data_IF_064581560442
#
_entry.id   IF_064581560442
#
_cell.length_a   1.000
_cell.length_b   1.000
_cell.length_c   1.000
_cell.angle_alpha   90.00
_cell.angle_beta   90.00
_cell.angle_gamma   90.00
#
_symmetry.space_group_name_H-M   'P 1'
#
loop_
_entity.id
_entity.type
_entity.pdbx_description
1 polymer ?
#
# COMPACT_ATOMS: atom_id res chain seq x y z
N UNK A 1 -10.79 18.96 -3.71
CA UNK A 1 -9.62 17.67 -4.64
C UNK A 1 -9.09 16.88 -3.31
N UNK A 2 -8.80 15.70 -4.36
CA UNK A 2 -8.78 14.22 -3.44
C UNK A 2 -7.11 13.97 -3.66
N UNK A 3 -6.49 13.17 -3.55
CA UNK A 3 -5.06 12.40 -3.56
C UNK A 3 -5.29 11.05 -3.34
N UNK A 4 -4.62 10.14 -4.17
CA UNK A 4 -4.29 8.59 -3.85
C UNK A 4 -3.15 8.70 -3.98
N UNK A 5 -2.51 7.55 -3.97
CA UNK A 5 -1.44 6.57 -4.37
C UNK A 5 -1.18 5.49 -5.72
N UNK A 6 -0.94 5.72 -6.50
CA UNK A 6 -0.90 5.36 -7.91
C UNK A 6 0.60 4.40 -7.29
N UNK A 7 0.59 3.05 -7.75
CA UNK A 7 1.70 2.36 -7.27
C UNK A 7 1.65 1.29 -9.05
N UNK A 8 2.72 1.10 -9.21
CA UNK A 8 2.85 -0.12 -10.82
C UNK A 8 3.92 -0.70 -10.20
N UNK A 9 3.35 -1.95 -10.45
CA UNK A 9 4.29 -3.65 -9.94
C UNK A 9 4.34 -4.52 -11.16
N UNK A 10 5.39 -5.73 -10.79
CA UNK A 10 4.79 -6.83 -11.21
C UNK A 10 4.16 -7.56 -10.44
N UNK A 11 3.24 -8.45 -10.84
CA UNK A 11 2.65 -9.79 -10.42
C UNK A 11 2.61 -10.98 -11.04
N UNK A 12 2.40 -12.36 -10.56
CA UNK A 12 2.23 -13.26 -11.78
C UNK A 12 1.98 -14.64 -10.53
N UNK A 13 2.91 -15.74 -11.41
CA UNK A 13 3.03 -17.13 -10.76
C UNK A 13 4.42 -17.53 -11.78
N UNK A 14 4.42 -19.13 -11.51
CA UNK A 14 5.69 -19.82 -12.22
C UNK A 14 5.05 -19.63 -13.90
N UNK A 15 4.09 -19.34 -14.57
CA UNK A 15 3.78 -19.59 -16.06
C UNK A 15 4.01 -17.81 -16.53
N UNK A 16 3.40 -17.15 -15.93
CA UNK A 16 3.14 -15.92 -16.45
C UNK A 16 3.77 -14.22 -15.68
N UNK A 17 4.11 -13.50 -15.54
CA UNK A 17 4.49 -12.12 -14.97
C UNK A 17 4.00 -11.22 -15.97
N UNK A 18 3.25 -9.67 -15.16
CA UNK A 18 2.45 -8.82 -15.57
C UNK A 18 2.70 -7.77 -14.87
N UNK A 19 2.77 -6.84 -15.48
CA UNK A 19 2.77 -5.18 -14.98
C UNK A 19 1.42 -4.89 -14.83
N UNK A 20 1.26 -4.47 -13.22
CA UNK A 20 0.46 -3.97 -13.00
C UNK A 20 0.37 -2.39 -12.76
N UNK A 21 -0.53 -1.44 -13.25
CA UNK A 21 -0.57 -0.18 -12.63
C UNK A 21 -1.80 -0.06 -11.80
N UNK A 22 -1.87 0.61 -10.50
CA UNK A 22 -3.52 0.38 -9.43
C UNK A 22 -3.45 1.95 -8.92
N UNK A 23 -3.84 2.01 -8.01
CA UNK A 23 -4.85 3.40 -7.69
C UNK A 23 -5.26 2.48 -6.08
N UNK A 24 -4.42 2.95 -4.87
CA UNK A 24 -5.05 2.68 -4.02
C UNK A 24 -6.01 3.30 -3.37
N UNK A 25 -6.82 2.35 -2.91
CA UNK A 25 -8.27 2.77 -2.46
C UNK A 25 -8.38 3.10 -1.27
N UNK A 26 -8.10 4.28 -0.87
CA UNK A 26 -7.73 5.00 0.19
C UNK A 26 -7.39 6.86 -0.52
N UNK A 27 -8.12 7.98 -0.42
CA UNK A 27 -8.13 9.00 -0.59
C UNK A 27 -8.24 10.32 0.44
N UNK A 28 -7.02 10.79 0.26
CA UNK A 28 -6.57 11.84 1.26
C UNK A 28 -6.90 13.36 0.79
N UNK A 29 -7.41 13.99 1.69
CA UNK A 29 -7.98 15.59 1.72
C UNK A 29 -7.04 16.47 1.21
N UNK A 30 -5.86 16.36 2.02
CA UNK A 30 -4.47 17.17 1.67
C UNK A 30 -3.46 16.04 0.70
N UNK A 31 -2.88 16.81 0.10
CA UNK A 31 -1.37 16.19 -0.67
C UNK A 31 -0.08 15.80 0.91
N UNK A 32 -0.34 16.45 1.71
CA UNK A 32 0.40 16.56 2.50
C UNK A 32 0.38 15.36 3.26
N UNK A 33 -0.90 14.72 3.59
CA UNK A 33 -1.07 13.57 3.96
C UNK A 33 -0.86 12.23 3.02
N UNK A 34 -1.35 12.25 1.65
CA UNK A 34 -1.01 11.70 0.56
C UNK A 34 0.58 11.01 0.34
N UNK A 35 1.64 12.56 0.69
CA UNK A 35 3.24 12.61 0.66
C UNK A 35 3.40 11.31 2.08
N UNK A 36 2.59 11.73 3.44
CA UNK A 36 3.44 11.06 4.70
C UNK A 36 3.06 9.73 4.28
N UNK A 37 1.76 8.90 3.76
CA UNK A 37 1.54 7.89 3.29
C UNK A 37 1.76 7.59 2.46
N UNK A 38 3.00 8.48 1.13
CA UNK A 38 3.76 7.43 0.82
C UNK A 38 5.04 7.45 0.79
N UNK A 39 5.82 8.26 1.92
CA UNK A 39 7.03 7.96 2.56
C UNK A 39 6.57 6.63 3.65
N UNK A 40 5.62 6.37 4.21
CA UNK A 40 5.66 5.33 4.77
C UNK A 40 5.45 3.79 4.22
N UNK A 41 5.01 4.11 2.84
CA UNK A 41 5.24 2.95 1.92
C UNK A 41 6.47 2.83 1.52
N UNK A 42 6.80 3.86 1.40
CA UNK A 42 8.51 3.63 0.72
C UNK A 42 9.71 3.26 2.21
N UNK A 43 9.76 3.74 3.46
CA UNK A 43 9.85 2.74 4.63
C UNK A 43 9.37 1.57 4.54
N UNK A 44 8.19 1.12 4.73
CA UNK A 44 7.57 -0.58 4.48
C UNK A 44 8.41 -1.23 3.27
N UNK A 45 8.77 -0.46 2.27
CA UNK A 45 9.24 -1.11 0.96
C UNK A 45 10.52 -2.06 1.53
N UNK A 46 11.82 -0.60 2.02
CA UNK A 46 12.43 -0.73 2.44
C UNK A 46 13.19 -1.81 3.45
N UNK A 47 12.11 -1.76 4.77
CA UNK A 47 11.78 -2.82 5.60
C UNK A 47 11.71 -4.35 4.84
N UNK A 48 10.72 -4.51 4.21
CA UNK A 48 10.26 -6.03 3.60
C UNK A 48 11.74 -6.49 2.32
N UNK A 49 12.22 -4.93 1.73
CA UNK A 49 13.69 -5.44 0.86
C UNK A 49 14.67 -6.20 2.08
N UNK A 50 14.78 -5.68 3.21
CA UNK A 50 15.73 -5.87 4.12
C UNK A 50 15.76 -7.23 4.72
N UNK A 51 14.55 -7.40 5.24
CA UNK A 51 13.98 -8.91 5.89
C UNK A 51 13.90 -9.85 4.67
N UNK A 52 13.80 -9.78 3.57
CA UNK A 52 13.67 -10.96 2.40
C UNK A 52 15.34 -11.61 2.13
N UNK A 53 16.08 -10.43 2.25
CA UNK A 53 17.86 -10.51 2.02
C UNK A 53 18.45 -10.67 3.45
N UNK A 54 17.77 -11.04 4.41
CA UNK A 54 18.46 -10.89 5.64
C UNK A 54 18.60 -12.36 6.70
N UNK A 55 20.01 -12.57 7.04
CA UNK A 55 19.70 -13.73 8.03
C UNK A 55 19.69 -13.44 9.19
N UNK A 56 18.71 -14.45 10.17
CA UNK A 56 18.20 -14.59 11.27
C UNK A 56 18.11 -13.86 12.18
N UNK A 57 19.35 -13.31 12.53
CA UNK A 57 19.70 -12.91 14.05
C UNK A 57 19.91 -11.02 13.21
N UNK A 58 19.63 -10.76 12.18
CA UNK A 58 19.86 -9.45 11.29
C UNK A 58 18.05 -9.37 11.29
N UNK A 59 17.59 -10.14 11.05
CA UNK A 59 15.96 -10.17 11.13
C UNK A 59 15.55 -9.16 12.31
N UNK A 60 15.91 -10.22 13.33
CA UNK A 60 15.45 -9.78 14.62
C UNK A 60 15.45 -8.27 15.11
N UNK A 61 17.05 -7.83 14.88
CA UNK A 61 16.85 -6.34 14.75
C UNK A 61 16.25 -5.50 13.71
N UNK A 62 16.06 -5.95 12.58
CA UNK A 62 15.06 -4.86 11.89
C UNK A 62 13.90 -4.84 12.24
N UNK A 63 12.92 -5.59 12.40
CA UNK A 63 12.32 -6.04 12.92
C UNK A 63 11.75 -5.40 14.30
N UNK A 64 12.74 -5.32 15.48
CA UNK A 64 12.87 -4.68 16.63
C UNK A 64 13.19 -3.04 16.14
N UNK A 65 14.00 -2.42 15.40
CA UNK A 65 14.02 -1.00 14.27
C UNK A 65 12.04 -0.82 14.35
N UNK A 66 11.67 -1.73 13.20
CA UNK A 66 10.74 -1.54 12.79
C UNK A 66 9.56 -0.95 13.92
N UNK A 67 9.33 -1.64 14.81
CA UNK A 67 8.01 -1.99 15.89
C UNK A 67 7.99 0.31 16.36
N UNK A 68 9.41 0.56 15.85
CA UNK A 68 9.11 2.36 16.41
C UNK A 68 9.00 3.03 15.49
N UNK A 69 8.27 2.11 14.18
CA UNK A 69 7.42 3.28 13.17
C UNK A 69 5.90 3.88 13.42
N UNK A 70 5.76 4.62 12.74
CA UNK A 70 4.40 4.97 12.60
C UNK A 70 3.89 4.06 11.26
N UNK A 71 4.52 3.70 10.64
CA UNK A 71 3.64 2.77 9.46
C UNK A 71 3.78 1.30 9.96
N UNK A 72 4.48 1.09 10.80
CA UNK A 72 4.38 -0.35 11.78
C UNK A 72 3.25 -1.32 11.49
N UNK A 73 2.74 -1.97 10.50
CA UNK A 73 1.43 -3.15 11.41
C UNK A 73 1.81 -4.07 12.28
N UNK A 74 1.43 -4.12 13.54
CA UNK A 74 1.50 -5.25 14.64
C UNK A 74 0.77 -6.52 13.81
N UNK A 75 -0.22 -6.75 13.34
CA UNK A 75 -0.78 -7.89 12.58
C UNK A 75 0.11 -8.68 11.74
N UNK A 76 0.31 -7.77 10.80
CA UNK A 76 0.97 -8.54 9.46
C UNK A 76 2.11 -7.29 9.00
N UNK A 77 3.13 -6.98 9.14
CA UNK A 77 4.60 -6.26 8.99
C UNK A 77 5.21 -6.09 7.95
N UNK A 78 4.73 -7.53 7.02
CA UNK A 78 5.48 -8.04 5.58
C UNK A 78 4.52 -7.28 4.89
N UNK A 79 3.33 -7.84 4.93
CA UNK A 79 1.89 -7.68 4.18
C UNK A 79 1.33 -6.42 4.58
N UNK A 80 1.65 -5.49 5.02
CA UNK A 80 0.37 -4.11 5.45
C UNK A 80 1.81 -3.29 6.08
N UNK A 81 0.66 -1.87 6.26
CA UNK A 81 1.81 -1.03 6.83
C UNK A 81 0.30 0.12 7.00
N UNK A 82 0.46 0.70 8.25
CA UNK A 82 -0.33 1.77 8.65
C UNK A 82 -0.16 3.41 7.96
N UNK A 83 -1.09 3.79 7.89
CA UNK A 83 -1.34 5.18 7.18
C UNK A 83 -2.62 6.46 8.15
N UNK A 84 -2.23 7.24 8.48
CA UNK A 84 -3.42 8.63 8.83
C UNK A 84 -4.27 8.52 7.66
N UNK A 85 -5.33 8.89 8.05
CA UNK A 85 -6.30 9.57 7.51
C UNK A 85 -7.19 10.13 8.00
N UNK A 86 -7.19 11.56 7.77
CA UNK A 86 -7.45 12.53 8.62
C UNK A 86 -7.05 11.95 10.53
N UNK A 87 -8.07 11.60 11.82
CA UNK A 87 -7.56 11.06 12.58
C UNK A 87 -7.56 9.69 12.52
N UNK A 88 -7.75 9.23 11.79
CA UNK A 88 -8.11 7.66 11.74
C UNK A 88 -6.37 6.50 11.41
N UNK A 89 -6.32 5.58 11.88
CA UNK A 89 -4.78 4.80 11.31
C UNK A 89 -5.60 4.10 10.60
N UNK A 90 -5.36 3.52 9.55
CA UNK A 90 -5.69 2.37 8.75
C UNK A 90 -4.78 1.42 7.89
N UNK A 91 -4.79 0.22 7.95
CA UNK A 91 -3.99 -0.60 7.12
C UNK A 91 -4.12 -0.72 5.98
N UNK A 92 -3.08 -0.34 5.04
CA UNK A 92 -2.95 -0.44 3.80
C UNK A 92 -2.56 -1.97 3.66
N UNK A 93 -2.86 -3.31 2.84
CA UNK A 93 -2.16 -4.14 2.11
C UNK A 93 -1.01 -3.95 1.10
N UNK A 94 -0.25 -4.82 0.93
CA UNK A 94 0.69 -4.56 -0.05
C UNK A 94 0.78 -5.61 -1.03
N UNK A 95 0.17 -5.65 -2.38
CA UNK A 95 0.13 -6.67 -3.39
C UNK A 95 0.88 -6.50 -3.69
N UNK A 96 2.52 -5.69 -3.49
CA UNK A 96 3.53 -5.88 -4.55
C UNK A 96 4.60 -6.31 -3.82
N UNK A 97 4.23 -7.28 -2.12
CA UNK A 97 5.19 -7.52 -1.70
C UNK A 97 4.50 -9.15 -1.69
N UNK A 98 5.83 -9.91 -1.77
CA UNK A 98 5.39 -11.27 -2.10
C UNK A 98 6.28 -11.93 -3.51
N UNK A 99 6.31 -13.54 -3.11
CA UNK A 99 7.34 -13.98 -4.45
C UNK A 99 7.75 -13.88 -5.98
N UNK A 100 6.05 -13.28 -6.29
CA UNK A 100 6.66 -12.70 -7.86
C UNK A 100 5.99 -11.79 -8.06
N UNK A 101 5.91 -11.05 -6.63
CA UNK A 101 5.90 -9.53 -6.60
C UNK A 101 7.27 -8.78 -6.52
N UNK A 102 7.35 -7.52 -7.58
CA UNK A 102 8.13 -6.46 -7.52
C UNK A 102 7.39 -5.63 -7.49
N UNK A 103 7.55 -4.05 -6.45
CA UNK A 103 7.38 -2.39 -6.72
C UNK A 103 8.06 -1.64 -7.79
N UNK A 104 8.26 -1.36 -8.25
CA UNK A 104 8.76 -0.57 -9.56
C UNK A 104 8.77 0.93 -9.02
N UNK A 105 7.40 2.05 -8.82
CA UNK A 105 7.02 2.94 -8.98
C UNK A 105 6.07 3.30 -7.47
N UNK A 106 5.93 4.43 -6.58
CA UNK A 106 4.81 5.01 -6.15
C UNK A 106 4.85 6.26 -6.71
N UNK A 107 3.30 7.01 -6.65
CA UNK A 107 3.54 8.15 -6.56
C UNK A 107 1.99 9.02 -6.34
N UNK A 108 2.03 10.14 -6.15
CA UNK A 108 0.79 10.64 -5.37
C UNK A 108 0.18 11.23 -6.70
N UNK A 109 -1.58 10.74 -6.54
CA UNK A 109 -1.62 11.32 -8.00
C UNK A 109 -3.05 11.95 -7.04
N UNK A 110 -3.88 13.32 -7.86
CA UNK A 110 -4.94 13.72 -8.18
C UNK A 110 -5.88 12.62 -8.45
N UNK A 111 -6.98 12.86 -7.79
CA UNK A 111 -8.20 12.38 -8.14
C UNK A 111 -9.64 13.18 -8.34
N UNK A 112 -10.19 13.11 -9.24
CA UNK A 112 -11.15 13.59 -9.72
C UNK A 112 -12.18 13.61 -9.21
N UNK A 113 -13.21 13.60 -8.00
CA UNK A 113 -13.96 13.26 -7.53
C UNK A 113 -15.23 12.28 -8.29
N UNK A 114 -15.19 10.81 -8.30
CA UNK A 114 -15.45 9.82 -8.89
C UNK A 114 -16.62 9.59 -8.73
N UNK A 115 -17.64 9.92 -9.71
CA UNK A 115 -19.52 9.43 -9.58
C UNK A 115 -19.69 8.64 -8.52
N UNK A 116 -19.98 8.76 -7.49
CA UNK A 116 -20.69 8.05 -6.59
C UNK A 116 -21.44 7.26 -6.70
N UNK A 117 -21.58 5.98 -7.28
CA UNK A 117 -22.69 4.97 -7.25
C UNK A 117 -23.13 4.25 -5.95
N UNK A 118 -24.38 4.68 -5.85
CA UNK A 118 -25.00 4.18 -4.56
C UNK A 118 -25.62 2.65 -5.21
N UNK A 119 -24.53 1.52 -3.96
CA UNK A 119 -25.21 0.16 -4.33
C UNK A 119 -27.12 -0.03 -4.21
N UNK A 120 -27.47 1.02 -3.80
CA UNK A 120 -29.08 0.62 -3.59
C UNK A 120 -29.75 1.60 -5.29
N UNK A 121 -28.71 2.25 -5.45
CA UNK A 121 -29.34 2.80 -7.23
C UNK A 121 -28.92 1.66 -8.29
N UNK A 122 -28.64 0.44 -7.75
CA UNK A 122 -28.44 -0.23 -8.54
C UNK A 122 -29.77 -1.30 -8.90
N UNK A 123 -30.32 -1.29 -10.06
CA UNK A 123 -31.67 -1.93 -10.24
C UNK A 123 -30.83 -3.79 -10.86
N UNK A 124 -31.10 -4.52 -9.53
CA UNK A 124 -30.86 -5.95 -9.86
C UNK A 124 -31.68 -6.78 -10.72
N UNK A 125 -32.57 -5.91 -11.25
CA UNK A 125 -34.20 -6.87 -12.38
C UNK A 125 -33.51 -6.44 -13.82
N UNK A 126 -32.39 -5.51 -13.94
CA UNK A 126 -32.41 -5.12 -15.18
C UNK A 126 -30.91 -5.85 -15.33
N UNK A 127 -30.19 -6.91 -14.64
CA UNK A 127 -29.02 -7.61 -15.10
C UNK A 127 -29.27 -8.82 -15.24
#
# INVERSE_FOLDING_TARGET
MKYSIEVHYTTGDTENCYDVLDTIDIQWSSKEEAVAALQCLKEHWVFYMKQDNCYTKEHETIVENAKQKEWFDPISPEYSFLVKVGDVTVPLRTPWNGYFETLHNARVVAVDNPEQIDFDSLDWKKL
#
